data_IF_293742635350
#
_entry.id   IF_293742635350
#
_cell.length_a   1.000
_cell.length_b   1.000
_cell.length_c   1.000
_cell.angle_alpha   90.00
_cell.angle_beta   90.00
_cell.angle_gamma   90.00
#
_symmetry.space_group_name_H-M   'P 1'
#
loop_
_entity.id
_entity.type
_entity.pdbx_description
1 polymer ?
#
# COMPACT_ATOMS: atom_id res chain seq x y z
N UNK A 1 -17.27 16.50 -14.58
CA UNK A 1 -16.23 15.33 -14.02
C UNK A 1 -15.20 16.01 -14.39
N UNK A 2 -13.96 16.03 -13.51
CA UNK A 2 -12.91 16.58 -13.75
C UNK A 2 -12.34 15.43 -13.81
N UNK A 3 -11.66 15.70 -15.23
CA UNK A 3 -10.63 14.67 -16.00
C UNK A 3 -9.37 15.19 -15.23
N UNK A 4 -8.48 14.23 -14.56
CA UNK A 4 -7.23 14.63 -14.44
C UNK A 4 -6.79 15.34 -15.20
N UNK A 5 -6.07 16.33 -15.52
CA UNK A 5 -5.53 16.86 -16.34
C UNK A 5 -4.62 15.98 -17.78
N UNK A 6 -4.62 15.87 -18.83
CA UNK A 6 -4.26 14.59 -19.34
C UNK A 6 -2.90 14.45 -18.88
N UNK A 7 -1.93 16.12 -19.18
CA UNK A 7 -0.75 16.45 -18.48
C UNK A 7 -0.85 15.70 -17.13
N UNK A 8 -1.30 15.44 -15.73
CA UNK A 8 -1.12 15.05 -14.82
C UNK A 8 -1.16 13.39 -14.64
N UNK A 9 -2.09 12.96 -15.56
CA UNK A 9 -2.22 11.64 -16.17
C UNK A 9 -1.19 10.85 -16.40
N UNK A 10 -0.45 11.91 -17.10
CA UNK A 10 0.54 11.17 -18.22
C UNK A 10 2.14 11.71 -17.17
N UNK A 11 2.11 12.55 -16.44
CA UNK A 11 3.22 12.94 -15.10
C UNK A 11 3.03 11.58 -14.04
N UNK A 12 1.80 11.44 -13.70
CA UNK A 12 1.72 10.33 -12.93
C UNK A 12 2.36 9.03 -13.08
N UNK A 13 2.39 8.74 -14.71
CA UNK A 13 2.23 7.55 -15.38
C UNK A 13 4.45 7.21 -15.36
N UNK A 14 4.69 8.53 -15.55
CA UNK A 14 6.47 9.00 -15.77
C UNK A 14 6.70 8.86 -14.41
N UNK A 15 6.08 9.05 -13.34
CA UNK A 15 6.76 9.14 -12.17
C UNK A 15 6.71 7.48 -11.43
N UNK A 16 6.09 6.85 -11.99
CA UNK A 16 5.59 5.20 -11.91
C UNK A 16 6.64 4.63 -12.48
N UNK A 17 6.83 5.31 -13.33
CA UNK A 17 7.97 4.35 -14.31
C UNK A 17 9.48 4.46 -13.73
N UNK A 18 9.55 5.66 -13.76
CA UNK A 18 11.07 6.21 -12.71
C UNK A 18 11.25 6.00 -11.83
N UNK A 19 10.28 5.10 -10.45
CA UNK A 19 10.36 4.69 -9.41
C UNK A 19 10.66 3.46 -9.91
N UNK A 20 9.35 2.50 -10.74
CA UNK A 20 10.05 1.31 -11.00
C UNK A 20 11.20 0.84 -11.43
N UNK A 21 11.60 1.95 -12.26
CA UNK A 21 13.16 1.81 -12.50
C UNK A 21 14.35 1.98 -11.81
N UNK A 22 14.61 3.31 -11.16
CA UNK A 22 15.62 3.37 -10.54
C UNK A 22 16.30 4.76 -11.77
N UNK A 23 15.39 5.20 -12.62
CA UNK A 23 16.09 5.81 -14.04
C UNK A 23 15.53 6.84 -14.23
N UNK A 24 16.13 8.04 -14.44
CA UNK A 24 14.89 9.27 -15.02
C UNK A 24 14.44 8.58 -16.71
N UNK A 25 13.39 8.33 -16.63
CA UNK A 25 12.46 8.37 -17.79
C UNK A 25 11.38 9.34 -18.18
N UNK A 26 11.45 9.88 -19.14
CA UNK A 26 10.57 10.43 -20.04
C UNK A 26 9.87 9.30 -21.16
N UNK A 27 8.43 9.78 -21.25
CA UNK A 27 7.69 9.24 -22.16
C UNK A 27 8.36 9.54 -23.49
N UNK A 28 8.74 8.33 -24.19
CA UNK A 28 8.93 8.40 -25.79
C UNK A 28 7.57 9.04 -26.57
N UNK A 29 7.71 9.36 -27.52
CA UNK A 29 6.29 10.00 -28.77
C UNK A 29 4.98 9.03 -28.36
N UNK A 30 5.58 8.05 -28.82
CA UNK A 30 4.93 6.70 -28.47
C UNK A 30 4.00 6.16 -27.79
N UNK A 31 4.85 5.97 -26.25
CA UNK A 31 4.03 5.98 -25.01
C UNK A 31 3.61 7.15 -25.01
N UNK A 32 3.83 8.20 -24.89
CA UNK A 32 2.78 9.47 -24.73
C UNK A 32 1.19 8.88 -25.25
N UNK A 33 1.62 9.23 -26.85
CA UNK A 33 0.06 8.92 -27.39
C UNK A 33 -0.70 7.52 -27.06
N UNK A 34 0.21 6.70 -26.76
CA UNK A 34 -0.54 5.43 -25.73
C UNK A 34 -1.27 5.69 -24.65
N UNK A 35 -0.66 7.06 -23.34
CA UNK A 35 -1.45 7.42 -22.23
C UNK A 35 -2.31 8.14 -22.80
N UNK A 36 -2.13 9.44 -23.48
CA UNK A 36 -3.24 9.69 -23.97
C UNK A 36 -4.37 9.10 -24.62
N UNK A 37 -3.88 7.88 -25.52
CA UNK A 37 -5.23 6.98 -26.22
C UNK A 37 -5.64 6.27 -24.60
N UNK A 38 -5.44 6.21 -23.47
CA UNK A 38 -5.80 5.33 -22.31
C UNK A 38 -6.56 6.55 -21.60
N UNK A 39 -6.49 7.99 -21.19
CA UNK A 39 -6.75 9.06 -21.21
C UNK A 39 -8.08 8.98 -21.76
N UNK A 40 -8.15 9.22 -22.91
CA UNK A 40 -9.08 9.43 -23.81
C UNK A 40 -10.50 8.35 -23.64
N UNK A 41 -9.98 7.38 -23.45
CA UNK A 41 -10.74 6.05 -23.66
C UNK A 41 -11.56 5.46 -22.58
N UNK A 42 -10.91 6.87 -21.27
CA UNK A 42 -11.65 7.10 -19.87
C UNK A 42 -10.86 5.74 -19.15
N UNK A 43 -9.95 5.17 -19.50
CA UNK A 43 -8.86 4.43 -18.17
C UNK A 43 -8.74 4.96 -16.97
N UNK A 44 -9.48 4.24 -15.90
CA UNK A 44 -8.54 4.97 -14.63
C UNK A 44 -7.28 5.29 -14.52
N UNK A 45 -6.63 6.17 -13.87
CA UNK A 45 -5.35 5.90 -13.38
C UNK A 45 -4.30 4.67 -12.81
N UNK A 46 -5.67 4.63 -11.92
CA UNK A 46 -5.05 3.45 -10.85
C UNK A 46 -5.17 2.41 -11.57
N UNK A 47 -5.93 2.15 -12.64
CA UNK A 47 -5.96 0.96 -13.37
C UNK A 47 -4.64 1.01 -14.56
N UNK A 48 -3.91 1.79 -15.08
CA UNK A 48 -2.70 1.47 -15.57
C UNK A 48 -1.76 1.57 -14.91
N UNK A 49 -1.54 2.42 -13.58
CA UNK A 49 -0.53 1.91 -12.36
C UNK A 49 -0.48 0.50 -12.38
N UNK A 50 -1.58 0.02 -11.69
CA UNK A 50 -1.69 -1.58 -11.53
C UNK A 50 -1.05 -2.45 -13.02
N UNK A 51 -1.79 -2.08 -13.73
CA UNK A 51 -1.51 -2.68 -15.15
C UNK A 51 0.10 -2.85 -14.96
N UNK A 52 0.78 -1.45 -14.73
CA UNK A 52 2.19 -1.35 -14.74
C UNK A 52 2.89 -2.19 -13.85
N UNK A 53 2.41 -2.46 -12.58
CA UNK A 53 3.37 -3.31 -11.65
C UNK A 53 3.04 -4.65 -12.13
N UNK A 54 1.91 -5.06 -12.35
CA UNK A 54 1.46 -6.55 -12.94
C UNK A 54 2.75 -7.34 -14.12
N UNK A 55 2.81 -5.71 -14.62
CA UNK A 55 4.17 -6.35 -16.19
C UNK A 55 5.22 -6.12 -15.87
N UNK A 56 5.94 -5.74 -14.36
CA UNK A 56 6.82 -5.75 -13.69
C UNK A 56 6.98 -6.93 -12.75
N UNK A 57 6.28 -6.85 -12.43
CA UNK A 57 6.03 -8.15 -11.43
C UNK A 57 6.69 -9.87 -12.36
N UNK A 58 5.75 -9.48 -13.84
CA UNK A 58 5.83 -10.57 -15.03
C UNK A 58 7.11 -10.46 -15.59
N UNK A 59 7.78 -9.44 -15.76
CA UNK A 59 9.23 -9.05 -16.36
C UNK A 59 10.23 -8.53 -16.12
N UNK A 60 11.35 -8.56 -15.69
CA UNK A 60 12.57 -7.74 -14.44
C UNK A 60 12.87 -6.53 -15.85
N UNK A 61 13.07 -6.61 -16.99
CA UNK A 61 13.35 -5.77 -18.39
C UNK A 61 12.24 -5.32 -18.98
N UNK A 62 11.32 -4.72 -18.08
CA UNK A 62 10.53 -3.45 -18.36
C UNK A 62 10.70 -1.99 -19.20
N UNK A 63 10.76 -2.11 -20.79
CA UNK A 63 11.84 -1.01 -21.03
C UNK A 63 10.71 0.36 -21.82
N UNK A 64 9.72 0.16 -21.56
CA UNK A 64 8.72 1.24 -22.15
C UNK A 64 7.06 0.67 -21.85
N UNK A 65 6.69 1.47 -22.08
CA UNK A 65 5.02 1.62 -21.11
C UNK A 65 4.25 0.57 -22.59
N UNK A 66 4.95 0.75 -23.64
CA UNK A 66 4.24 0.13 -24.67
C UNK A 66 4.07 -1.40 -23.97
N UNK A 67 5.42 -1.79 -23.45
CA UNK A 67 5.37 -3.55 -22.78
C UNK A 67 3.91 -3.64 -21.70
N UNK A 68 3.49 -2.23 -20.85
CA UNK A 68 2.73 -2.70 -20.45
C UNK A 68 1.13 -2.60 -20.52
N UNK A 69 1.26 -2.54 -21.93
CA UNK A 69 0.03 -2.40 -22.52
C UNK A 69 -1.16 -3.25 -21.94
N UNK A 70 -0.45 -4.69 -22.55
CA UNK A 70 -1.51 -6.04 -22.50
C UNK A 70 -2.14 -6.19 -20.97
N UNK A 71 -1.14 -5.62 -20.10
CA UNK A 71 -2.05 -5.71 -18.91
C UNK A 71 -3.25 -4.68 -18.27
N UNK A 72 -2.73 -3.47 -18.84
CA UNK A 72 -3.72 -2.46 -18.84
C UNK A 72 -4.80 -2.49 -19.16
N UNK A 73 -4.99 -3.11 -20.61
CA UNK A 73 -5.92 -3.24 -21.49
C UNK A 73 -6.79 -4.27 -20.95
N UNK A 74 -6.13 -5.19 -20.50
CA UNK A 74 -6.75 -6.81 -19.83
C UNK A 74 -7.82 -6.13 -18.54
N UNK A 75 -6.96 -5.39 -17.75
CA UNK A 75 -7.55 -4.85 -16.33
C UNK A 75 -8.75 -3.89 -16.62
N UNK A 76 -8.39 -3.06 -17.86
CA UNK A 76 -9.33 -2.03 -17.79
C UNK A 76 -10.80 -2.99 -18.54
N UNK A 77 -10.67 -4.27 -19.35
CA UNK A 77 -11.76 -4.78 -20.49
C UNK A 77 -12.45 -5.35 -19.41
N UNK A 78 -12.13 -5.65 -18.16
CA UNK A 78 -12.51 -6.39 -16.86
C UNK A 78 -13.50 -5.68 -16.19
N UNK A 79 -13.83 -4.44 -16.84
CA UNK A 79 -14.50 -3.94 -16.26
C UNK A 79 -14.35 -2.68 -14.70
N UNK A 80 -14.67 -1.56 -14.06
CA UNK A 80 -14.49 -0.86 -13.06
C UNK A 80 -14.59 -1.93 -11.73
N UNK A 81 -13.43 -2.03 -11.44
CA UNK A 81 -13.41 -2.90 -9.83
C UNK A 81 -14.47 -1.65 -9.42
N UNK A 82 -14.69 -2.20 -8.06
CA UNK A 82 -15.07 -1.40 -7.50
C UNK A 82 -13.71 -0.51 -6.27
N UNK A 83 -14.38 1.14 -6.80
CA UNK A 83 -13.77 2.25 -6.85
C UNK A 83 -12.85 2.03 -4.83
N UNK A 84 -12.02 1.64 -4.95
CA UNK A 84 -11.28 1.57 -3.70
C UNK A 84 -11.37 3.34 -3.41
N UNK A 85 -12.13 3.67 -2.31
CA UNK A 85 -12.35 5.07 -2.35
C UNK A 85 -11.12 5.96 -2.02
N UNK A 86 -11.42 6.97 -2.99
CA UNK A 86 -10.00 7.64 -2.73
C UNK A 86 -9.59 8.19 -1.35
N UNK A 87 -8.18 7.68 -1.45
CA UNK A 87 -7.87 7.49 -0.06
C UNK A 87 -8.13 8.88 0.29
N UNK A 88 -8.31 8.70 2.10
CA UNK A 88 -9.33 9.75 2.67
C UNK A 88 -7.97 11.09 2.46
N UNK A 89 -8.02 12.40 2.49
CA UNK A 89 -7.27 12.94 2.11
C UNK A 89 -6.36 13.25 3.75
N UNK A 90 -4.97 13.55 3.60
CA UNK A 90 -4.29 12.82 4.40
C UNK A 90 -4.27 13.65 5.99
N UNK A 91 -4.85 12.46 6.53
CA UNK A 91 -4.76 13.11 7.51
C UNK A 91 -3.84 13.59 8.80
N UNK A 92 -3.72 15.20 8.57
CA UNK A 92 -2.35 15.72 9.14
C UNK A 92 -2.23 15.70 10.86
N UNK A 93 -1.74 14.29 11.20
CA UNK A 93 -1.08 14.23 12.52
C UNK A 93 0.19 15.33 13.12
N UNK A 94 -0.73 16.24 13.85
CA UNK A 94 0.54 16.74 14.46
C UNK A 94 1.86 16.11 15.29
N UNK A 95 3.02 16.41 15.64
CA UNK A 95 4.09 15.89 16.19
C UNK A 95 3.97 15.71 17.47
N UNK A 96 3.28 16.60 17.92
CA UNK A 96 2.75 16.42 19.57
C UNK A 96 1.52 15.44 19.69
N UNK A 97 0.81 15.36 18.93
CA UNK A 97 -0.15 14.12 18.46
C UNK A 97 0.80 12.52 18.72
N UNK A 98 1.63 12.33 17.61
CA UNK A 98 2.74 10.90 17.38
C UNK A 98 3.17 10.96 18.43
N UNK A 99 3.51 12.21 19.43
CA UNK A 99 4.34 11.76 20.42
C UNK A 99 3.19 11.05 21.92
N UNK A 100 2.53 11.76 21.93
CA UNK A 100 1.28 11.26 22.86
C UNK A 100 0.49 9.69 22.59
N UNK A 101 0.28 9.49 21.17
CA UNK A 101 0.42 8.29 20.56
C UNK A 101 1.47 7.05 21.36
N UNK A 102 2.73 7.60 21.03
CA UNK A 102 4.20 6.41 21.19
C UNK A 102 4.16 6.28 22.85
N UNK A 103 3.72 7.40 23.77
CA UNK A 103 3.51 7.20 24.88
C UNK A 103 2.75 6.02 25.45
N UNK A 104 1.62 6.54 24.70
CA UNK A 104 0.07 5.46 25.15
C UNK A 104 1.13 4.07 24.43
N UNK A 105 1.48 3.56 23.82
CA UNK A 105 1.76 2.78 22.75
C UNK A 105 2.59 1.63 23.34
N UNK A 106 3.83 2.33 24.11
CA UNK A 106 5.11 2.37 25.15
C UNK A 106 4.47 1.80 26.68
N UNK A 107 3.18 2.43 27.34
CA UNK A 107 2.57 2.05 28.65
C UNK A 107 1.92 0.81 28.02
N UNK A 108 0.81 0.45 26.90
CA UNK A 108 0.09 -0.71 26.65
C UNK A 108 0.91 -1.95 26.57
N UNK A 109 2.13 -2.12 25.78
CA UNK A 109 3.09 -2.33 25.29
C UNK A 109 3.75 -3.56 27.34
N UNK A 110 3.87 -2.02 27.57
CA UNK A 110 5.00 -2.42 28.85
C UNK A 110 4.11 -2.90 29.81
N UNK A 111 2.61 -2.93 29.69
CA UNK A 111 1.88 -3.70 30.79
C UNK A 111 1.75 -5.17 30.30
N UNK A 112 2.14 -5.47 28.77
CA UNK A 112 1.78 -6.80 28.55
C UNK A 112 2.48 -7.82 29.07
N UNK A 113 1.44 -8.77 29.85
CA UNK A 113 2.58 -9.45 30.40
C UNK A 113 2.64 -10.80 29.41
N UNK A 114 4.15 -10.64 28.58
CA UNK A 114 4.20 -11.48 27.76
C UNK A 114 4.55 -13.22 28.52
N UNK A 115 4.85 -13.75 27.56
CA UNK A 115 5.67 -15.33 27.70
C UNK A 115 6.48 -15.22 28.08
N UNK A 116 7.29 -15.65 27.80
CA UNK A 116 9.23 -15.71 28.15
C UNK A 116 9.45 -16.62 26.65
N UNK A 117 9.80 -15.59 25.70
CA UNK A 117 10.62 -15.83 24.36
C UNK A 117 9.54 -14.89 23.64
N UNK A 118 8.90 -14.14 24.23
CA UNK A 118 7.99 -12.88 23.32
C UNK A 118 8.90 -12.15 23.59
N UNK A 119 9.34 -11.30 21.95
CA UNK A 119 9.97 -10.65 21.55
C UNK A 119 9.53 -9.23 21.82
N UNK A 120 8.74 -8.51 22.73
CA UNK A 120 8.33 -6.99 22.93
C UNK A 120 9.45 -5.81 22.88
N UNK A 121 10.84 -6.82 23.32
CA UNK A 121 11.85 -5.43 23.64
C UNK A 121 12.52 -4.49 22.79
N UNK A 122 12.53 -5.45 21.82
CA UNK A 122 13.30 -4.63 20.54
C UNK A 122 12.39 -3.48 20.43
N UNK A 123 11.01 -3.72 19.72
CA UNK A 123 9.67 -2.42 19.62
C UNK A 123 9.52 -1.41 20.84
N UNK A 124 9.79 -2.01 21.83
CA UNK A 124 10.01 -1.35 23.29
C UNK A 124 10.86 -0.35 22.54
N UNK A 125 12.32 -0.35 22.63
CA UNK A 125 13.31 0.11 22.22
C UNK A 125 13.24 1.10 21.28
N UNK A 126 13.23 0.98 20.20
CA UNK A 126 12.72 1.26 18.49
C UNK A 126 11.47 3.04 19.52
N UNK A 127 10.44 2.32 19.82
CA UNK A 127 9.64 3.38 20.53
C UNK A 127 10.26 4.30 21.04
N UNK A 128 10.81 3.83 22.08
CA UNK A 128 11.64 5.28 23.00
C UNK A 128 12.81 6.09 21.89
N UNK A 129 13.48 5.48 20.93
CA UNK A 129 14.60 5.75 20.37
C UNK A 129 13.82 7.05 19.67
N UNK A 130 12.43 6.89 18.97
CA UNK A 130 11.86 7.65 18.11
C UNK A 130 11.00 9.24 19.51
N UNK A 131 10.78 8.65 20.24
CA UNK A 131 10.39 9.91 21.43
C UNK A 131 11.14 10.53 21.35
N UNK A 132 12.62 10.49 22.02
CA UNK A 132 13.65 10.95 21.80
C UNK A 132 14.42 11.87 20.93
N UNK A 133 14.36 11.28 19.64
CA UNK A 133 14.24 12.16 18.46
C UNK A 133 13.13 13.02 17.96
N UNK A 134 12.21 12.69 18.61
CA UNK A 134 10.75 13.97 18.33
C UNK A 134 11.06 15.04 19.45
N UNK A 135 11.44 14.98 20.84
CA UNK A 135 11.31 15.46 21.64
C UNK A 135 12.84 16.34 21.96
N UNK A 136 13.85 16.17 21.00
CA UNK A 136 15.02 17.19 20.55
C UNK A 136 14.94 17.97 19.12
N UNK A 137 13.48 17.57 18.37
CA UNK A 137 13.51 18.00 16.91
C UNK A 137 12.62 18.83 16.59
N UNK A 138 12.49 20.27 16.53
CA UNK A 138 11.09 20.72 16.10
C UNK A 138 11.08 20.50 14.58
N UNK A 139 11.83 19.87 13.44
CA UNK A 139 11.36 19.51 12.32
C UNK A 139 12.33 18.19 12.16
N UNK A 140 11.74 16.73 12.25
CA UNK A 140 12.41 15.67 12.13
C UNK A 140 12.37 15.16 10.57
N UNK A 141 13.49 14.62 10.27
CA UNK A 141 13.43 13.64 9.47
C UNK A 141 12.27 13.10 8.57
N UNK A 142 11.19 13.39 8.13
CA UNK A 142 9.72 12.92 7.54
C UNK A 142 9.69 11.83 7.27
N UNK A 143 10.73 10.97 6.36
CA UNK A 143 10.91 9.55 5.89
C UNK A 143 11.25 9.13 6.56
N UNK A 144 12.57 9.46 7.12
CA UNK A 144 12.98 8.53 8.39
C UNK A 144 12.28 7.91 9.79
N UNK A 145 10.99 9.16 9.86
CA UNK A 145 10.23 8.77 11.21
C UNK A 145 9.20 7.85 10.46
N UNK A 146 9.28 8.12 9.16
CA UNK A 146 7.79 6.85 8.82
C UNK A 146 7.97 5.93 8.30
N UNK A 147 9.48 5.81 8.10
CA UNK A 147 9.87 4.16 8.11
C UNK A 147 10.39 3.79 9.57
N UNK A 148 10.42 4.38 10.71
CA UNK A 148 10.76 4.04 11.82
C UNK A 148 9.57 3.58 12.57
N UNK A 149 8.34 4.20 12.30
CA UNK A 149 7.12 4.01 12.67
C UNK A 149 6.60 2.60 11.95
N UNK A 150 6.93 2.70 10.86
CA UNK A 150 6.89 1.39 10.04
C UNK A 150 7.16 -0.14 10.67
N UNK A 151 8.52 0.58 10.59
CA UNK A 151 9.80 -0.39 11.48
C UNK A 151 8.84 -1.31 13.25
N UNK A 152 8.24 -0.21 13.89
CA UNK A 152 7.59 -0.23 14.82
C UNK A 152 6.44 -1.36 14.63
N UNK A 153 5.68 -1.13 13.84
CA UNK A 153 4.45 -1.68 13.50
C UNK A 153 4.34 -3.53 13.44
N UNK A 154 5.90 -2.94 12.14
CA UNK A 154 6.04 -5.01 11.94
C UNK A 154 6.89 -5.52 13.15
N UNK A 155 7.19 -5.15 13.61
CA UNK A 155 8.21 -5.74 14.82
C UNK A 155 7.01 -5.76 15.91
N UNK A 156 6.30 -4.88 16.46
CA UNK A 156 5.06 -4.89 17.67
C UNK A 156 3.95 -6.11 17.11
N UNK A 157 3.37 -6.14 15.46
CA UNK A 157 2.89 -7.09 14.78
C UNK A 157 3.25 -8.36 15.10
N UNK A 158 4.75 -8.79 14.62
CA UNK A 158 5.39 -9.81 15.20
C UNK A 158 5.49 -10.30 16.37
N UNK A 159 5.62 -9.65 17.04
CA UNK A 159 5.98 -10.03 18.58
C UNK A 159 4.43 -10.40 19.38
N UNK A 160 3.65 -9.58 19.01
CA UNK A 160 2.48 -10.06 19.00
C UNK A 160 1.50 -11.62 18.88
N UNK A 161 2.11 -11.86 17.53
CA UNK A 161 2.30 -13.33 17.16
C UNK A 161 2.31 -14.29 17.28
N UNK A 162 3.80 -13.68 17.73
CA UNK A 162 4.39 -14.83 18.69
C UNK A 162 4.02 -15.20 20.49
N UNK A 163 3.25 -13.76 20.90
CA UNK A 163 3.00 -13.87 22.40
C UNK A 163 1.18 -14.42 21.95
N UNK A 164 0.49 -14.74 21.04
CA UNK A 164 -0.79 -15.67 21.45
C UNK A 164 -0.27 -17.21 21.29
N UNK A 165 -1.61 -17.67 22.23
CA UNK A 165 -1.89 -19.15 22.36
C UNK A 165 -2.08 -19.72 21.03
N UNK A 166 -1.65 -20.74 20.76
CA UNK A 166 -2.01 -22.10 19.90
C UNK A 166 -3.86 -21.52 19.24
N UNK A 167 -4.41 -21.38 20.15
CA UNK A 167 -5.93 -21.46 20.00
C UNK A 167 -5.80 -20.33 19.53
N UNK A 168 -5.66 -18.76 20.13
CA UNK A 168 -5.90 -17.88 19.15
C UNK A 168 -5.41 -17.24 18.14
N UNK A 169 -4.54 -18.10 17.68
CA UNK A 169 -3.75 -17.83 16.59
C UNK A 169 -4.36 -18.73 15.54
N UNK A 170 -5.38 -19.81 15.91
CA UNK A 170 -6.41 -20.39 15.24
C UNK A 170 -7.82 -19.66 14.59
N UNK A 171 -8.06 -19.14 15.71
CA UNK A 171 -9.10 -18.03 16.01
C UNK A 171 -8.78 -16.74 14.82
N UNK A 172 -7.36 -16.14 15.05
CA UNK A 172 -7.19 -15.17 14.47
C UNK A 172 -6.95 -15.20 12.74
N UNK A 173 -6.46 -16.28 12.74
CA UNK A 173 -6.43 -16.94 11.28
C UNK A 173 -7.86 -17.60 10.27
N UNK A 174 -8.79 -18.14 11.29
CA UNK A 174 -10.05 -18.33 10.76
C UNK A 174 -10.79 -16.74 10.52
N UNK A 175 -10.18 -15.97 11.34
CA UNK A 175 -11.30 -14.29 11.29
C UNK A 175 -10.57 -14.13 9.87
N UNK A 176 -8.80 -14.13 9.97
CA UNK A 176 -8.68 -13.53 8.85
C UNK A 176 -8.44 -13.87 7.04
N UNK A 177 -9.15 -15.35 7.40
CA UNK A 177 -9.43 -16.59 6.36
C UNK A 177 -10.94 -15.73 5.91
N UNK A 178 -12.00 -15.46 7.32
CA UNK A 178 -12.90 -15.26 6.84
C UNK A 178 -13.28 -13.57 5.88
N UNK A 179 -12.22 -12.69 7.15
CA UNK A 179 -12.14 -11.55 6.19
C UNK A 179 -11.44 -11.24 4.60
N UNK A 180 -10.71 -12.29 4.10
CA UNK A 180 -10.22 -12.02 2.96
C UNK A 180 -11.82 -13.01 2.37
N UNK A 181 -12.59 -14.25 2.87
CA UNK A 181 -13.79 -14.60 1.23
C UNK A 181 -14.50 -13.35 1.69
N UNK A 182 -15.13 -12.62 2.71
CA UNK A 182 -15.89 -11.41 2.73
C UNK A 182 -15.69 -10.69 1.33
N UNK A 183 -14.14 -10.27 1.36
CA UNK A 183 -13.48 -9.49 0.13
C UNK A 183 -13.90 -10.38 -0.93
N UNK A 184 -13.68 -11.41 -1.09
CA UNK A 184 -13.40 -12.56 -2.67
C UNK A 184 -15.25 -12.58 -2.97
N UNK A 185 -16.06 -12.77 -1.62
CA UNK A 185 -17.42 -13.16 -2.01
C UNK A 185 -17.85 -11.51 -2.69
N UNK A 186 -17.59 -10.51 -2.41
CA UNK A 186 -18.09 -8.93 -2.73
C UNK A 186 -17.54 -8.85 -4.15
N UNK A 187 -16.55 -9.92 -4.57
CA UNK A 187 -15.98 -9.58 -5.83
C UNK A 187 -16.33 -10.58 -7.06
N UNK A 188 -17.13 -11.77 -6.44
CA UNK A 188 -17.93 -12.55 -6.87
C UNK A 188 -19.07 -12.50 -7.74
N UNK A 189 -19.95 -11.59 -6.80
CA UNK A 189 -21.41 -11.11 -7.00
C UNK A 189 -21.50 -10.65 -8.32
N UNK A 190 -20.39 -10.50 -9.63
CA UNK A 190 -20.50 -9.87 -10.78
C UNK A 190 -20.32 -10.56 -12.03
N UNK A 191 -20.50 -12.03 -11.83
CA UNK A 191 -19.78 -12.74 -13.05
C UNK A 191 -21.13 -13.44 -13.12
N UNK A 192 -21.92 -13.47 -14.02
CA UNK A 192 -23.02 -14.48 -14.60
C UNK A 192 -22.37 -16.01 -15.18
N UNK A 193 -22.41 -16.79 -14.06
CA UNK A 193 -21.90 -18.53 -14.16
C UNK A 193 -22.80 -18.81 -15.78
N UNK A 194 -22.07 -18.66 -17.24
CA UNK A 194 -21.80 -19.28 -17.95
C UNK A 194 -22.24 -20.72 -17.61
N UNK A 195 -23.48 -21.37 -17.67
CA UNK A 195 -23.20 -22.53 -17.60
C UNK A 195 -23.32 -23.19 -19.40
N UNK A 196 -22.32 -23.87 -19.87
CA UNK A 196 -22.14 -24.85 -21.10
C UNK A 196 -23.00 -25.11 -21.47
N UNK A 197 -24.06 -25.31 -21.70
CA UNK A 197 -24.88 -26.23 -22.90
C UNK A 197 -23.89 -26.78 -24.01
#
# INVERSE_FOLDING_TARGET
>A
MSALDVKAYVEAIEAHLRARRGVDHILSPRDFGLARGWHESGVPLATVLVGMDRAFEAASNVTSLAFCRRWVEELAAAGPRPQLRPAPPPERVPLKEVEGLLTTLLEKLGSVKAPPGSAFEPPLRKIREVQELISVASRPNWSYLREKLREIDDDVSAAVVHALSPSDLEEFRDEAARAIERHRGRVGLGLPRVSFV
#
